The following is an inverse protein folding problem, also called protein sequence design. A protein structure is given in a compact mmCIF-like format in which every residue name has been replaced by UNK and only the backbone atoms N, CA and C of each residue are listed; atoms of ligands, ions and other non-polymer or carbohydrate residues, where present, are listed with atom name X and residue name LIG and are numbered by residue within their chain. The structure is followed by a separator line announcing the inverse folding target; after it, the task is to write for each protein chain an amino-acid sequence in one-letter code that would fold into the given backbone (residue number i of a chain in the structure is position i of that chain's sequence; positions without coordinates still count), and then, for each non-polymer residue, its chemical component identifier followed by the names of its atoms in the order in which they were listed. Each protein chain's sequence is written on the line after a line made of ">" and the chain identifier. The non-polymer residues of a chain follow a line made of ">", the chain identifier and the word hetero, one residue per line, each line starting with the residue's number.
data_IF_689868020317
#
_entry.id   IF_689868020317
#
_cell.length_a   1.000
_cell.length_b   1.000
_cell.length_c   1.000
_cell.angle_alpha   90.00
_cell.angle_beta   90.00
_cell.angle_gamma   90.00
#
_symmetry.space_group_name_H-M   'P 1'
#
loop_
_entity.id
_entity.type
_entity.pdbx_description
1 polymer ?
#
# COMPACT_ATOMS: atom_id res chain seq x y z
N UNK A 1 -0.04 -11.90 13.70
CA UNK A 1 -0.15 -12.22 15.20
C UNK A 1 -1.61 -11.55 16.08
N UNK A 2 -1.82 -12.50 16.97
CA UNK A 2 -3.20 -12.08 17.34
C UNK A 2 -3.20 -11.51 18.80
N UNK A 3 -4.30 -10.25 18.98
CA UNK A 3 -4.03 -9.78 20.16
C UNK A 3 -5.78 -9.93 20.62
N UNK A 4 -5.62 -9.99 21.99
CA UNK A 4 -6.25 -10.52 22.86
C UNK A 4 -6.13 -9.26 24.15
N UNK A 5 -7.28 -8.08 24.19
CA UNK A 5 -7.57 -7.96 25.64
C UNK A 5 -9.12 -7.93 26.47
N UNK A 6 -8.27 -8.23 27.91
CA UNK A 6 -9.40 -8.54 28.71
C UNK A 6 -9.15 -7.41 30.10
N UNK A 7 -10.66 -6.91 29.83
CA UNK A 7 -11.14 -5.54 30.48
C UNK A 7 -11.23 -5.57 32.31
N UNK A 8 -10.03 -5.93 32.84
CA UNK A 8 -10.25 -7.10 34.53
C UNK A 8 -9.32 -5.60 35.13
N UNK A 9 -9.52 -5.07 35.37
CA UNK A 9 -9.00 -4.06 36.77
C UNK A 9 -8.36 -4.80 38.24
N UNK A 10 -6.90 -3.83 38.14
CA UNK A 10 -6.48 -4.11 39.89
C UNK A 10 -5.87 -5.99 39.44
N UNK A 11 -5.40 -5.96 38.50
CA UNK A 11 -5.03 -8.09 38.26
C UNK A 11 -3.96 -7.52 39.37
N UNK A 12 -3.51 -8.86 40.26
CA UNK A 12 -2.51 -8.99 41.17
C UNK A 12 -1.12 -10.05 40.23
N UNK A 13 -1.85 -11.32 39.92
CA UNK A 13 -1.06 -12.46 38.82
C UNK A 13 -1.88 -12.72 38.10
N UNK A 14 -1.59 -12.87 36.54
CA UNK A 14 -2.73 -13.79 35.56
C UNK A 14 -1.93 -14.90 35.60
N UNK A 15 -2.71 -15.75 35.30
CA UNK A 15 -2.49 -17.68 35.38
C UNK A 15 -2.68 -17.72 33.99
N UNK A 16 -1.73 -17.71 33.04
CA UNK A 16 -2.15 -17.75 31.43
C UNK A 16 -1.64 -18.42 30.77
N UNK A 17 -2.10 -20.07 30.01
CA UNK A 17 -1.43 -21.26 30.27
C UNK A 17 -1.88 -21.13 28.49
N UNK A 18 -0.83 -21.06 27.56
CA UNK A 18 -1.06 -21.56 25.88
C UNK A 18 -0.38 -22.56 25.81
N UNK A 19 -1.85 -23.87 24.98
CA UNK A 19 -1.21 -24.92 24.46
C UNK A 19 -1.33 -24.20 22.68
N UNK A 20 -0.99 -25.23 21.71
CA UNK A 20 -1.14 -25.36 20.64
C UNK A 20 -2.38 -25.00 19.88
N UNK A 21 -3.62 -24.94 20.60
CA UNK A 21 -4.92 -24.80 19.71
C UNK A 21 -5.69 -23.82 20.93
N UNK A 22 -5.22 -23.76 22.19
CA UNK A 22 -5.98 -23.76 23.54
C UNK A 22 -5.42 -22.27 24.44
N UNK A 23 -6.03 -21.60 24.96
CA UNK A 23 -5.93 -20.29 25.84
C UNK A 23 -6.51 -20.49 26.92
N UNK A 24 -5.93 -20.74 28.01
CA UNK A 24 -6.74 -20.68 29.28
C UNK A 24 -5.84 -19.56 29.96
N UNK A 25 -7.26 -18.48 31.10
CA UNK A 25 -6.87 -17.44 31.36
C UNK A 25 -7.46 -17.78 32.60
N UNK A 26 -6.94 -17.32 34.04
CA UNK A 26 -7.21 -16.96 35.75
C UNK A 26 -6.70 -15.89 36.06
N UNK A 27 -7.83 -15.12 36.46
CA UNK A 27 -6.74 -14.02 36.89
C UNK A 27 -7.93 -13.22 38.41
N UNK A 28 -7.55 -12.69 39.40
CA UNK A 28 -8.56 -12.02 40.44
C UNK A 28 -8.40 -10.75 39.76
N UNK A 29 -9.59 -10.01 39.70
CA UNK A 29 -9.57 -8.89 39.65
C UNK A 29 -11.17 -7.91 39.66
N UNK A 30 -11.07 -6.77 39.58
CA UNK A 30 -12.78 -6.52 39.79
C UNK A 30 -12.97 -6.21 38.00
N UNK A 31 -14.19 -6.54 37.96
CA UNK A 31 -14.69 -6.64 36.15
C UNK A 31 -15.95 -6.46 36.37
N UNK A 32 -16.71 -6.31 35.82
CA UNK A 32 -18.72 -6.35 35.28
C UNK A 32 -18.98 -7.03 36.55
N UNK A 33 -18.95 -8.52 37.43
CA UNK A 33 -19.37 -8.46 38.59
C UNK A 33 -18.87 -8.19 39.87
N UNK A 34 -17.85 -6.88 39.53
CA UNK A 34 -17.09 -6.87 41.46
C UNK A 34 -15.60 -7.23 41.04
N UNK A 35 -14.93 -7.38 42.30
CA UNK A 35 -13.61 -8.27 42.69
C UNK A 35 -14.07 -9.53 42.46
N UNK A 36 -13.87 -10.60 41.71
CA UNK A 36 -14.27 -11.70 41.59
C UNK A 36 -13.10 -12.80 41.23
N UNK A 37 -12.96 -14.24 40.98
CA UNK A 37 -11.89 -15.01 40.05
C UNK A 37 -13.02 -15.20 38.69
N UNK A 38 -12.20 -14.56 37.81
CA UNK A 38 -12.48 -14.75 36.44
C UNK A 38 -11.85 -15.69 35.57
N UNK A 39 -12.53 -16.55 34.77
CA UNK A 39 -11.62 -17.60 34.35
C UNK A 39 -12.13 -17.80 32.66
N UNK A 40 -11.75 -18.03 31.76
CA UNK A 40 -11.96 -18.36 30.53
C UNK A 40 -11.43 -19.41 29.73
N UNK A 41 -11.83 -20.12 28.61
CA UNK A 41 -11.12 -20.88 27.90
C UNK A 41 -11.54 -20.85 26.51
N UNK A 42 -10.36 -20.46 25.27
CA UNK A 42 -10.69 -20.22 23.97
C UNK A 42 -9.96 -21.47 23.31
N UNK A 43 -10.69 -22.04 22.28
CA UNK A 43 -10.32 -22.85 21.14
C UNK A 43 -9.83 -22.23 19.91
N UNK A 44 -8.97 -22.00 19.53
CA UNK A 44 -8.16 -20.61 18.26
C UNK A 44 -8.37 -21.86 17.33
N UNK A 45 -8.94 -21.20 16.36
CA UNK A 45 -9.53 -21.44 14.62
C UNK A 45 -7.86 -22.35 14.57
N UNK A 46 -6.94 -22.20 14.30
CA UNK A 46 -5.64 -22.88 13.98
C UNK A 46 -4.49 -22.80 15.29
N UNK A 47 -3.89 -23.44 14.98
CA UNK A 47 -2.63 -23.12 15.47
C UNK A 47 -1.18 -22.04 16.10
N UNK A 48 -1.67 -21.88 17.16
CA UNK A 48 -0.72 -20.94 17.97
C UNK A 48 0.65 -21.56 18.27
N UNK A 49 1.85 -20.63 18.58
CA UNK A 49 3.13 -20.95 19.25
C UNK A 49 2.98 -20.75 20.76
N UNK A 50 3.08 -21.59 21.60
CA UNK A 50 2.83 -21.40 23.06
C UNK A 50 4.07 -20.45 23.40
N UNK A 51 5.92 -20.61 22.72
CA UNK A 51 6.01 -19.83 23.53
C UNK A 51 6.60 -18.41 22.82
N UNK A 52 5.71 -18.02 22.05
CA UNK A 52 5.56 -16.94 21.45
C UNK A 52 4.13 -15.87 21.97
N UNK A 53 3.73 -16.53 23.32
CA UNK A 53 2.59 -15.91 24.07
C UNK A 53 3.03 -14.64 25.13
N UNK A 54 3.33 -13.58 24.93
CA UNK A 54 3.40 -12.09 25.46
C UNK A 54 2.27 -12.12 26.61
N UNK A 55 2.35 -11.31 27.35
CA UNK A 55 1.02 -10.64 28.45
C UNK A 55 1.63 -9.41 29.04
N UNK A 56 0.52 -8.44 29.23
CA UNK A 56 1.34 -7.41 29.98
C UNK A 56 0.12 -6.95 30.54
N UNK A 57 0.07 -6.79 32.17
CA UNK A 57 -0.76 -6.57 33.11
C UNK A 57 -0.61 -4.62 32.88
N UNK A 58 -2.03 -4.45 33.18
CA UNK A 58 -1.68 -2.81 33.31
C UNK A 58 -3.06 -2.92 34.30
N UNK A 59 -3.16 -1.47 35.31
CA UNK A 59 -4.15 -1.33 36.37
C UNK A 59 -5.30 -1.66 35.60
N UNK A 60 -5.73 -1.44 34.61
CA UNK A 60 -7.13 -1.56 33.78
C UNK A 60 -7.51 -2.46 33.37
N UNK A 61 -6.62 -3.24 32.46
CA UNK A 61 -6.82 -4.54 31.59
C UNK A 61 -5.96 -5.38 31.36
N UNK A 62 -5.34 -6.20 31.03
CA UNK A 62 -4.28 -7.45 31.01
C UNK A 62 -4.67 -8.09 29.16
N UNK A 63 -3.38 -7.38 28.31
CA UNK A 63 -3.09 -7.51 26.88
C UNK A 63 -2.86 -8.75 27.06
N UNK A 64 -2.79 -9.60 25.96
CA UNK A 64 -2.41 -10.62 25.89
C UNK A 64 -1.94 -10.69 24.48
N UNK A 65 -0.93 -10.81 23.22
CA UNK A 65 -0.36 -10.98 22.32
C UNK A 65 0.32 -12.71 21.94
N UNK A 66 -0.47 -13.01 21.11
CA UNK A 66 0.06 -14.66 21.10
C UNK A 66 0.50 -14.73 18.93
N UNK A 67 1.57 -15.52 19.12
CA UNK A 67 2.30 -15.57 17.60
C UNK A 67 1.42 -16.67 17.09
N UNK A 68 0.95 -16.53 16.24
CA UNK A 68 0.13 -17.65 15.01
C UNK A 68 1.39 -18.54 14.71
N UNK A 69 1.32 -19.67 14.55
CA UNK A 69 2.28 -20.56 14.19
C UNK A 69 2.35 -20.66 12.14
N UNK A 70 1.30 -20.50 11.65
CA UNK A 70 1.08 -19.84 10.21
C UNK A 70 0.66 -18.39 10.06
N UNK A 71 1.39 -17.50 8.76
CA UNK A 71 0.96 -16.24 8.70
C UNK A 71 -0.32 -16.31 7.72
N UNK A 72 -1.73 -17.25 8.38
CA UNK A 72 -2.77 -17.29 7.49
C UNK A 72 -3.63 -15.92 8.10
N UNK A 73 -4.48 -15.99 7.14
CA UNK A 73 -5.89 -15.13 7.33
C UNK A 73 -6.82 -15.91 8.18
N UNK A 74 -7.77 -15.77 9.26
CA UNK A 74 -8.30 -16.23 10.34
C UNK A 74 -9.90 -15.63 9.86
N UNK A 75 -10.68 -16.20 9.64
CA UNK A 75 -11.76 -15.91 9.18
C UNK A 75 -12.64 -15.80 10.63
N UNK A 76 -12.22 -16.18 11.69
CA UNK A 76 -12.51 -16.14 12.98
C UNK A 76 -11.79 -16.52 13.73
N UNK A 77 -12.24 -16.16 15.07
CA UNK A 77 -11.06 -16.45 16.07
C UNK A 77 -11.01 -17.64 16.84
N UNK A 78 -12.25 -18.22 17.34
CA UNK A 78 -12.77 -19.93 17.80
C UNK A 78 -12.48 -20.58 16.52
N UNK A 79 -12.62 -22.18 16.81
CA UNK A 79 -13.06 -23.19 16.03
C UNK A 79 -14.07 -23.27 15.96
N UNK A 80 -14.75 -23.97 14.49
CA UNK A 80 -16.18 -23.72 14.28
C UNK A 80 -17.06 -24.75 14.95
N UNK A 81 -16.18 -25.89 15.83
CA UNK A 81 -16.88 -26.53 16.72
C UNK A 81 -17.31 -25.60 18.06
N UNK A 82 -16.65 -24.31 18.19
CA UNK A 82 -16.97 -23.65 19.60
C UNK A 82 -18.04 -22.89 19.51
N UNK A 83 -18.76 -22.56 20.56
CA UNK A 83 -20.24 -21.40 20.50
C UNK A 83 -19.25 -20.29 20.71
N UNK A 84 -19.64 -19.01 20.27
CA UNK A 84 -19.05 -18.09 20.41
C UNK A 84 -19.46 -17.22 21.82
N UNK A 85 -18.86 -16.75 22.98
CA UNK A 85 -19.55 -16.44 23.89
C UNK A 85 -19.53 -15.07 23.94
N UNK A 86 -20.78 -14.85 24.50
CA UNK A 86 -21.31 -13.48 24.69
C UNK A 86 -20.81 -12.27 24.54
N UNK A 87 -19.64 -12.27 25.63
CA UNK A 87 -18.68 -11.36 26.21
C UNK A 87 -17.73 -11.40 25.03
N UNK A 88 -17.21 -12.04 24.43
CA UNK A 88 -16.02 -11.97 23.30
C UNK A 88 -16.68 -11.07 22.43
N UNK A 89 -15.88 -9.87 22.32
CA UNK A 89 -15.97 -8.67 21.25
C UNK A 89 -15.13 -8.49 20.28
N UNK A 90 -15.30 -7.68 18.86
CA UNK A 90 -14.33 -7.56 18.00
C UNK A 90 -13.86 -6.41 18.71
N UNK A 91 -12.38 -5.79 19.04
CA UNK A 91 -11.49 -5.18 19.01
C UNK A 91 -11.50 -4.16 18.10
N UNK A 92 -12.46 -3.44 17.38
CA UNK A 92 -12.40 -2.36 16.30
C UNK A 92 -11.15 -1.37 16.46
N UNK A 93 -10.29 -0.92 17.49
CA UNK A 93 -8.72 0.14 17.61
C UNK A 93 -7.97 -0.89 16.93
N UNK A 94 -7.90 -2.41 17.35
CA UNK A 94 -6.91 -3.11 16.61
C UNK A 94 -6.61 -3.91 15.22
N UNK A 95 -8.66 -3.45 15.09
CA UNK A 95 -8.57 -4.64 13.29
C UNK A 95 -8.25 -3.64 12.93
N UNK A 96 -7.53 -4.89 11.94
CA UNK A 96 -6.38 -4.17 10.43
C UNK A 96 -7.32 -5.40 9.73
N UNK A 97 -8.13 -4.37 8.61
CA UNK A 97 -8.73 -4.93 7.89
C UNK A 97 -7.35 -4.98 6.21
N UNK A 98 -7.79 -5.60 5.01
CA UNK A 98 -7.21 -5.87 4.25
C UNK A 98 -7.08 -4.51 3.21
N UNK A 99 -8.39 -3.83 3.14
CA UNK A 99 -8.32 -2.92 2.73
C UNK A 99 -8.10 -1.05 3.50
N UNK A 100 -7.61 -0.89 4.47
CA UNK A 100 -7.04 0.04 5.29
C UNK A 100 -6.06 0.56 5.03
N UNK A 101 -5.33 -0.20 3.72
CA UNK A 101 -3.84 -0.11 3.43
C UNK A 101 -3.89 0.27 2.06
N UNK A 102 -5.54 0.33 1.02
CA UNK A 102 -5.67 0.03 -0.17
C UNK A 102 -6.21 0.62 -1.16
N UNK A 103 -6.77 1.86 -0.61
CA UNK A 103 -7.31 2.47 -1.62
C UNK A 103 -7.86 4.33 -1.16
N UNK A 104 -7.29 4.55 -0.16
CA UNK A 104 -7.28 5.40 0.48
C UNK A 104 -5.90 6.75 0.04
N UNK A 105 -6.20 7.92 -0.83
CA UNK A 105 -5.63 9.00 -1.35
C UNK A 105 -4.87 9.68 -0.35
N UNK A 106 -3.30 9.57 -0.69
CA UNK A 106 -2.53 10.56 0.08
C UNK A 106 -2.83 11.96 0.75
N UNK A 107 -4.09 12.59 0.77
CA UNK A 107 -4.43 13.35 1.45
C UNK A 107 -5.17 12.96 2.83
N UNK A 108 -5.95 11.68 2.89
CA UNK A 108 -6.27 11.05 3.62
C UNK A 108 -5.70 10.70 4.69
N UNK A 109 -4.40 10.10 4.04
CA UNK A 109 -3.12 9.59 5.07
C UNK A 109 -2.67 10.52 5.75
N UNK A 110 -2.72 11.82 5.14
CA UNK A 110 -2.16 13.05 5.75
C UNK A 110 -2.66 13.57 6.82
N UNK A 111 -4.37 13.79 7.08
CA UNK A 111 -5.46 13.90 7.86
C UNK A 111 -5.37 12.93 8.82
N UNK A 112 -5.23 11.56 8.52
CA UNK A 112 -5.51 10.69 9.40
C UNK A 112 -4.41 10.70 10.70
N UNK A 113 -2.92 11.15 9.51
CA UNK A 113 -1.84 10.81 10.37
C UNK A 113 -1.78 12.83 11.66
N UNK A 114 -2.56 13.31 10.89
CA UNK A 114 -2.61 14.64 11.70
C UNK A 114 -3.67 14.42 12.74
N UNK A 115 -4.98 13.93 12.50
CA UNK A 115 -6.16 13.38 13.17
C UNK A 115 -5.39 12.53 14.44
N UNK A 116 -4.97 11.74 14.46
CA UNK A 116 -4.10 10.58 15.50
C UNK A 116 -3.27 11.27 16.02
N UNK A 117 -2.02 11.90 15.14
CA UNK A 117 -1.34 13.17 16.52
C UNK A 117 -2.23 13.69 17.43
N UNK A 118 -3.39 14.25 16.85
CA UNK A 118 -4.01 15.27 18.00
C UNK A 118 -4.69 14.38 18.89
N UNK A 119 -5.34 13.44 18.51
CA UNK A 119 -5.73 12.72 19.27
C UNK A 119 -5.14 11.65 20.55
N UNK A 120 -3.61 11.35 19.64
CA UNK A 120 -2.58 10.79 20.91
C UNK A 120 -1.95 11.85 21.47
N UNK A 121 -1.76 12.86 21.62
CA UNK A 121 -1.62 14.26 22.45
C UNK A 121 -2.14 14.57 23.42
N UNK A 122 -3.61 14.81 23.30
CA UNK A 122 -4.50 14.40 24.26
C UNK A 122 -4.83 13.70 25.66
N UNK A 123 -3.70 12.65 24.84
CA UNK A 123 -4.43 11.53 26.40
C UNK A 123 -3.10 10.32 26.51
N UNK A 124 -1.99 10.52 25.87
CA UNK A 124 -0.88 9.04 26.13
C UNK A 124 0.51 10.31 26.32
N UNK A 125 0.97 10.91 27.59
CA UNK A 125 2.38 10.71 27.54
C UNK A 125 2.99 9.44 28.75
N UNK A 126 2.94 8.34 27.89
CA UNK A 126 3.49 6.58 28.25
C UNK A 126 4.61 6.39 27.42
N UNK A 127 5.53 6.37 27.66
CA UNK A 127 7.34 5.83 27.24
C UNK A 127 6.83 4.58 26.09
N UNK A 128 7.32 4.96 24.79
CA UNK A 128 7.27 4.32 23.58
C UNK A 128 9.08 4.24 23.38
N UNK A 129 8.95 3.08 23.20
CA UNK A 129 10.43 2.60 23.49
C UNK A 129 11.33 3.52 22.57
N UNK A 130 12.51 3.67 22.90
CA UNK A 130 13.38 4.61 21.84
C UNK A 130 13.92 3.71 20.51
N UNK A 131 13.80 2.55 20.62
CA UNK A 131 13.94 1.89 19.47
C UNK A 131 12.81 1.73 18.53
N UNK A 132 11.73 2.13 18.95
CA UNK A 132 10.83 1.88 18.16
C UNK A 132 10.42 3.31 17.05
N UNK A 133 10.90 4.70 18.42
CA UNK A 133 10.70 5.58 17.63
C UNK A 133 11.84 5.83 16.21
N UNK A 134 13.33 5.12 16.97
CA UNK A 134 14.47 5.27 15.52
C UNK A 134 14.16 4.65 14.40
N UNK A 135 13.17 3.02 14.68
CA UNK A 135 12.47 2.08 13.32
C UNK A 135 11.09 3.01 12.79
N UNK A 136 10.28 3.85 13.35
CA UNK A 136 9.44 4.54 12.57
C UNK A 136 10.31 5.47 12.08
N UNK A 137 11.34 6.57 12.33
CA UNK A 137 11.37 7.76 11.98
C UNK A 137 12.76 6.74 10.68
N UNK A 138 12.81 5.59 10.86
CA UNK A 138 14.01 5.23 9.63
C UNK A 138 12.98 4.61 8.28
N UNK A 139 11.70 3.98 9.02
CA UNK A 139 10.67 3.67 8.35
C UNK A 139 10.06 5.04 7.26
N UNK A 140 9.38 5.85 7.71
CA UNK A 140 9.72 6.95 7.14
C UNK A 140 10.27 7.64 6.17
N UNK A 141 11.80 7.82 6.47
CA UNK A 141 12.30 7.93 5.93
C UNK A 141 12.88 7.69 4.82
N UNK A 142 12.54 6.05 4.75
CA UNK A 142 12.80 5.13 3.50
C UNK A 142 11.27 5.46 2.35
N UNK A 143 10.00 5.70 3.18
CA UNK A 143 8.93 5.98 2.62
C UNK A 143 8.61 7.36 1.45
N UNK A 144 9.24 8.52 2.30
CA UNK A 144 9.61 9.38 1.69
C UNK A 144 10.71 9.46 0.16
N UNK A 145 12.05 9.02 0.47
CA UNK A 145 12.51 8.51 -0.25
C UNK A 145 12.01 7.43 -1.30
N UNK A 146 11.23 6.59 -1.21
CA UNK A 146 10.48 6.39 -2.43
C UNK A 146 9.48 6.94 -2.83
N UNK A 147 8.96 7.78 -2.13
CA UNK A 147 8.02 8.42 -2.87
C UNK A 147 8.46 9.47 -3.91
N UNK A 148 9.78 10.45 -3.19
CA UNK A 148 10.72 11.13 -4.17
C UNK A 148 11.25 10.15 -5.31
N UNK A 149 11.92 9.30 -5.31
CA UNK A 149 11.88 8.08 -6.46
C UNK A 149 11.30 8.03 -7.36
N UNK A 150 9.43 7.91 -7.17
CA UNK A 150 8.45 7.90 -7.63
C UNK A 150 8.13 8.91 -8.56
N UNK A 151 8.13 9.79 -7.94
CA UNK A 151 8.12 10.95 -8.61
C UNK A 151 9.07 11.43 -9.32
N UNK A 152 10.28 11.41 -9.19
CA UNK A 152 11.42 11.83 -10.59
C UNK A 152 11.51 10.90 -11.33
N UNK A 153 11.09 9.63 -10.89
CA UNK A 153 10.87 8.71 -12.25
C UNK A 153 9.65 8.84 -13.30
N UNK A 154 8.55 9.12 -12.55
CA UNK A 154 7.12 9.42 -13.28
C UNK A 154 7.18 10.73 -14.27
N UNK A 155 8.25 12.04 -13.86
CA UNK A 155 8.71 13.05 -14.25
C UNK A 155 9.69 12.55 -15.53
N UNK A 156 10.41 11.87 -15.12
CA UNK A 156 11.63 11.69 -16.50
C UNK A 156 10.71 10.49 -17.56
N UNK A 157 9.83 9.74 -17.14
CA UNK A 157 9.07 9.06 -18.10
C UNK A 157 7.83 10.20 -18.78
N UNK A 158 7.19 11.26 -18.73
CA UNK A 158 6.87 12.08 -18.97
C UNK A 158 7.72 13.20 -20.07
N UNK A 159 8.83 13.32 -19.42
CA UNK A 159 10.03 14.23 -20.36
C UNK A 159 10.33 13.14 -21.54
N UNK A 160 10.77 12.11 -20.91
CA UNK A 160 10.92 11.15 -22.52
C UNK A 160 9.90 10.90 -23.56
N UNK A 161 8.57 10.73 -23.32
CA UNK A 161 7.38 10.67 -24.38
C UNK A 161 6.83 12.30 -25.04
N UNK A 162 7.66 13.44 -23.65
CA UNK A 162 7.06 14.64 -24.19
C UNK A 162 8.35 14.97 -25.56
N UNK A 163 9.47 14.55 -25.56
CA UNK A 163 10.52 14.96 -26.18
C UNK A 163 10.08 14.11 -28.03
N UNK A 164 10.04 13.27 -27.44
CA UNK A 164 9.54 12.24 -28.66
C UNK A 164 8.12 12.40 -29.32
N UNK A 165 7.21 12.78 -28.86
CA UNK A 165 6.24 13.67 -29.19
C UNK A 165 6.48 14.76 -29.77
N UNK A 166 7.10 15.72 -29.33
CA UNK A 166 8.15 17.11 -30.17
C UNK A 166 8.51 16.85 -31.38
N UNK A 167 9.83 16.12 -31.02
CA UNK A 167 10.55 15.33 -32.38
C UNK A 167 9.51 15.37 -33.76
N UNK A 168 8.35 14.47 -33.34
CA UNK A 168 7.34 13.98 -34.21
C UNK A 168 6.74 14.93 -35.08
N UNK A 169 6.06 15.71 -33.93
CA UNK A 169 5.37 16.86 -34.03
C UNK A 169 5.86 17.85 -35.11
N UNK A 170 7.33 18.23 -34.81
CA UNK A 170 7.98 19.34 -35.69
C UNK A 170 8.46 18.66 -36.85
N UNK A 171 8.93 17.53 -37.10
CA UNK A 171 9.06 16.95 -38.01
C UNK A 171 7.76 16.44 -39.24
N UNK A 172 6.61 16.63 -38.52
CA UNK A 172 5.31 16.12 -39.69
C UNK A 172 5.15 17.53 -39.85
N UNK A 173 5.23 18.93 -39.30
CA UNK A 173 5.13 20.00 -39.96
C UNK A 173 5.87 20.40 -40.61
N UNK A 174 7.17 19.62 -40.69
CA UNK A 174 7.83 20.42 -41.74
C UNK A 174 8.01 20.10 -43.30
N UNK A 175 7.72 18.06 -42.92
CA UNK A 175 8.11 17.19 -44.19
C UNK A 175 6.97 17.03 -44.52
N UNK A 176 5.57 16.92 -43.93
CA UNK A 176 4.54 16.63 -44.25
C UNK A 176 4.71 14.66 -43.79
N UNK A 177 3.66 14.15 -44.98
CA UNK A 177 3.50 12.32 -45.19
C UNK A 177 5.11 12.29 -45.51
N UNK A 178 5.75 12.62 -45.49
CA UNK A 178 7.63 11.84 -46.14
C UNK A 178 8.20 11.96 -44.22
N UNK A 179 7.63 12.66 -43.66
CA UNK A 179 8.44 12.46 -42.17
C UNK A 179 7.86 11.15 -42.01
N UNK A 180 7.22 10.48 -41.83
CA UNK A 180 6.71 9.37 -41.47
C UNK A 180 7.72 7.71 -41.96
N UNK A 181 8.29 7.89 -43.39
CA UNK A 181 9.06 6.84 -43.28
C UNK A 181 10.29 7.40 -42.66
N UNK A 182 10.75 8.08 -41.75
CA UNK A 182 11.80 8.45 -41.19
C UNK A 182 11.95 8.88 -40.14
N UNK A 183 10.43 8.11 -39.51
CA UNK A 183 10.43 8.57 -37.87
C UNK A 183 11.28 7.15 -37.57
N UNK A 184 11.23 6.17 -37.76
CA UNK A 184 12.07 5.21 -37.03
C UNK A 184 13.56 5.48 -36.70
N UNK A 185 14.20 5.77 -37.93
CA UNK A 185 15.98 6.81 -37.66
C UNK A 185 15.63 7.41 -36.96
N UNK A 186 14.63 8.30 -36.66
CA UNK A 186 14.70 9.85 -35.96
C UNK A 186 14.57 9.70 -34.54
N UNK A 187 13.76 8.77 -34.09
CA UNK A 187 13.04 8.87 -32.48
C UNK A 187 13.21 7.04 -31.90
N UNK A 188 13.45 6.39 -33.26
CA UNK A 188 13.48 4.85 -32.26
C UNK A 188 14.69 4.77 -31.43
N UNK A 189 15.47 5.22 -31.72
CA UNK A 189 16.54 5.17 -30.24
C UNK A 189 15.55 5.23 -29.38
N UNK A 190 15.60 6.54 -29.35
CA UNK A 190 14.98 7.38 -27.93
C UNK A 190 13.08 6.64 -27.37
N UNK A 191 12.37 6.00 -28.50
CA UNK A 191 11.42 5.13 -27.64
C UNK A 191 12.16 3.87 -27.55
N UNK A 192 12.92 3.08 -27.68
CA UNK A 192 13.69 1.72 -27.38
C UNK A 192 13.84 1.82 -25.96
N UNK A 193 14.69 3.26 -25.70
CA UNK A 193 15.06 4.06 -24.28
C UNK A 193 13.67 4.05 -23.45
N UNK A 194 12.61 5.10 -23.95
CA UNK A 194 11.64 5.41 -22.54
C UNK A 194 11.04 3.92 -22.58
N UNK A 195 10.66 3.18 -23.49
CA UNK A 195 9.70 1.63 -23.00
C UNK A 195 10.83 0.75 -22.34
N UNK A 196 12.17 0.90 -22.44
CA UNK A 196 12.58 -0.13 -21.44
C UNK A 196 12.90 0.23 -20.48
N UNK A 197 12.72 1.66 -19.89
CA UNK A 197 12.59 2.57 -18.74
C UNK A 197 11.31 2.19 -18.14
N UNK A 198 10.59 1.95 -19.05
CA UNK A 198 8.84 1.68 -18.69
C UNK A 198 8.73 0.00 -17.91
N UNK A 199 9.53 -0.49 -18.08
CA UNK A 199 9.77 -2.07 -17.67
C UNK A 199 9.94 -1.98 -16.26
N UNK A 200 10.32 -0.54 -15.52
CA UNK A 200 10.31 -0.50 -14.00
C UNK A 200 9.28 -0.34 -13.58
N UNK A 201 8.09 0.01 -14.26
CA UNK A 201 6.69 0.13 -13.66
C UNK A 201 6.20 -1.79 -13.21
N UNK A 202 6.40 -2.26 -13.63
CA UNK A 202 6.43 -3.76 -13.32
C UNK A 202 6.98 -4.22 -12.26
N UNK A 203 8.41 -3.36 -12.46
CA UNK A 203 9.52 -4.26 -11.43
C UNK A 203 8.98 -3.41 -9.58
N UNK A 204 8.26 -1.84 -9.71
CA UNK A 204 7.54 -1.17 -8.59
C UNK A 204 6.49 -1.90 -7.71
N UNK A 205 5.95 -2.81 -8.12
CA UNK A 205 5.19 -3.64 -7.36
C UNK A 205 5.52 -4.94 -7.38
N UNK A 206 6.42 -5.46 -7.58
CA UNK A 206 7.33 -6.74 -7.42
C UNK A 206 8.28 -6.78 -6.93
N UNK A 207 8.56 -5.69 -6.36
CA UNK A 207 10.06 -5.19 -5.76
C UNK A 207 9.45 -4.35 -4.32
N UNK A 208 8.09 -4.73 -4.17
CA UNK A 208 7.16 -3.70 -3.06
C UNK A 208 7.19 -1.90 -2.95
N UNK A 209 7.55 -1.51 -3.87
CA UNK A 209 7.55 0.09 -4.34
C UNK A 209 6.60 0.30 -4.02
N UNK A 210 5.58 -0.33 -4.87
CA UNK A 210 3.90 0.18 -5.48
C UNK A 210 2.89 -1.59 -4.42
N UNK A 211 2.08 -1.17 -3.66
CA UNK A 211 1.06 -1.86 -3.49
C UNK A 211 0.20 -2.28 -4.47
N UNK A 212 0.01 -1.83 -5.28
CA UNK A 212 -0.89 -2.21 -6.48
C UNK A 212 -0.64 -3.72 -6.99
N UNK A 213 -1.84 -4.22 -7.99
CA UNK A 213 -1.34 -5.58 -8.65
C UNK A 213 -0.75 -5.32 -9.78
N UNK A 214 0.36 -5.80 -9.47
CA UNK A 214 1.63 -5.93 -10.62
C UNK A 214 0.62 -6.50 -12.53
N UNK A 215 -0.76 -7.54 -12.59
CA UNK A 215 -0.85 -7.52 -13.37
C UNK A 215 -1.18 -6.77 -14.71
N UNK A 216 -1.66 -5.41 -14.09
CA UNK A 216 -2.05 -4.64 -14.64
C UNK A 216 -1.16 -3.78 -15.85
N UNK A 217 -0.33 -3.43 -14.71
CA UNK A 217 1.35 -2.65 -15.68
C UNK A 217 2.26 -3.71 -16.60
N UNK A 218 1.92 -5.18 -16.31
CA UNK A 218 2.57 -6.21 -16.81
C UNK A 218 1.83 -6.65 -18.35
N UNK A 219 0.32 -6.37 -18.51
CA UNK A 219 -0.04 -6.71 -19.66
C UNK A 219 0.31 -5.24 -20.47
N UNK A 220 -0.27 -4.23 -19.87
CA UNK A 220 0.02 -3.31 -20.73
C UNK A 220 1.43 -2.31 -21.10
N UNK A 221 2.41 -2.47 -20.10
CA UNK A 221 3.77 -1.98 -20.68
C UNK A 221 4.37 -3.41 -21.88
N UNK A 222 4.27 -4.59 -21.37
CA UNK A 222 4.67 -6.16 -21.65
C UNK A 222 4.22 -6.13 -23.43
N UNK A 223 2.64 -5.63 -23.43
CA UNK A 223 2.40 -5.25 -24.94
C UNK A 223 3.30 -4.52 -25.59
N UNK A 224 3.37 -3.48 -25.47
CA UNK A 224 4.09 -2.43 -25.61
C UNK A 224 5.72 -3.13 -25.85
N UNK A 225 6.43 -3.56 -25.13
CA UNK A 225 7.70 -4.00 -25.71
C UNK A 225 8.00 -5.17 -26.33
N UNK A 226 6.82 -5.98 -26.38
CA UNK A 226 6.12 -7.20 -27.80
C UNK A 226 6.07 -6.41 -28.62
N UNK A 227 5.60 -5.10 -28.91
CA UNK A 227 5.54 -4.50 -30.28
C UNK A 227 6.42 -4.00 -30.27
N UNK A 228 7.10 -3.30 -30.05
CA UNK A 228 8.12 -2.65 -30.65
C UNK A 228 9.79 -3.25 -30.56
N UNK A 229 9.90 -4.70 -29.39
CA UNK A 229 11.27 -5.05 -30.26
C UNK A 229 10.88 -6.39 -30.52
N UNK A 230 9.79 -7.06 -30.38
CA UNK A 230 9.57 -8.22 -31.20
C UNK A 230 9.27 -8.15 -32.58
N UNK A 231 8.02 -7.06 -32.87
CA UNK A 231 7.58 -6.71 -34.08
C UNK A 231 8.35 -5.49 -34.77
N UNK A 232 8.85 -4.65 -34.29
CA UNK A 232 8.70 -3.34 -35.31
C UNK A 232 10.91 -3.38 -35.17
N UNK A 233 11.46 -3.81 -34.32
CA UNK A 233 12.49 -3.79 -34.33
C UNK A 233 13.58 -4.95 -34.78
N UNK A 234 12.61 -6.37 -34.90
CA UNK A 234 12.97 -7.40 -35.66
C UNK A 234 12.50 -7.12 -36.83
N UNK A 235 11.93 -6.79 -37.38
CA UNK A 235 11.65 -6.49 -38.96
C UNK A 235 12.35 -5.38 -39.25
N UNK A 236 13.44 -5.13 -40.14
CA UNK A 236 13.59 -3.62 -40.61
C UNK A 236 13.14 -3.23 -41.34
N UNK A 237 12.14 -4.23 -42.23
CA UNK A 237 11.14 -3.85 -43.35
C UNK A 237 9.88 -2.79 -42.89
N UNK A 238 9.60 -2.93 -41.48
CA UNK A 238 8.79 -2.14 -40.84
C UNK A 238 9.24 -0.76 -40.76
N UNK A 239 10.54 -0.53 -40.61
CA UNK A 239 11.11 1.11 -40.16
C UNK A 239 10.43 2.37 -41.37
N UNK A 240 10.45 1.72 -42.10
CA UNK A 240 9.44 2.86 -43.32
C UNK A 240 8.29 2.71 -43.22
N UNK A 241 7.07 2.01 -43.00
CA UNK A 241 5.81 1.97 -43.06
C UNK A 241 5.28 2.90 -41.81
N UNK A 242 4.23 3.58 -42.91
CA UNK A 242 3.39 4.60 -41.97
C UNK A 242 2.66 4.55 -40.53
N UNK A 243 2.89 2.87 -40.57
CA UNK A 243 2.07 2.45 -39.56
C UNK A 243 3.16 2.75 -37.88
N UNK A 244 4.62 3.05 -38.60
CA UNK A 244 5.10 2.91 -37.30
C UNK A 244 4.88 4.30 -36.94
N UNK A 245 5.09 5.11 -37.33
CA UNK A 245 4.59 6.42 -37.00
C UNK A 245 3.36 7.06 -36.41
N UNK A 246 1.89 6.43 -36.85
CA UNK A 246 0.55 5.87 -36.24
C UNK A 246 0.90 5.37 -34.49
N UNK A 247 1.78 4.29 -34.66
CA UNK A 247 1.50 3.51 -33.45
C UNK A 247 2.47 4.37 -32.44
N UNK A 248 3.80 5.28 -32.47
CA UNK A 248 4.24 5.90 -32.19
C UNK A 248 3.59 7.62 -31.90
N UNK A 249 3.02 8.18 -32.42
CA UNK A 249 1.72 9.12 -31.93
C UNK A 249 1.21 8.56 -31.12
N UNK A 250 0.35 7.41 -31.50
CA UNK A 250 -1.09 6.65 -30.14
C UNK A 250 -0.25 6.38 -28.79
N UNK A 251 1.60 5.90 -29.26
CA UNK A 251 1.83 5.35 -28.06
C UNK A 251 2.01 6.89 -26.87
N UNK A 252 2.85 7.94 -27.74
CA UNK A 252 3.38 9.04 -27.04
C UNK A 252 2.15 9.66 -26.22
N UNK A 253 1.25 9.72 -27.42
CA UNK A 253 0.23 10.91 -26.60
C UNK A 253 -1.05 9.79 -25.46
N UNK A 254 -1.12 8.54 -25.78
CA UNK A 254 -1.40 7.77 -24.30
C UNK A 254 -0.86 7.90 -23.05
N UNK A 255 0.74 8.01 -23.30
CA UNK A 255 1.76 8.38 -22.09
C UNK A 255 1.54 9.99 -21.87
N UNK A 256 1.41 10.80 -22.52
CA UNK A 256 1.16 12.08 -22.01
C UNK A 256 -0.21 12.34 -21.06
N UNK A 257 -1.08 11.66 -21.87
CA UNK A 257 -2.61 11.56 -21.32
C UNK A 257 -2.50 10.95 -19.95
N UNK A 258 -1.65 10.17 -19.91
CA UNK A 258 -1.53 9.06 -18.44
C UNK A 258 -0.87 9.97 -17.57
N UNK A 259 0.03 10.52 -17.54
CA UNK A 259 0.80 11.75 -17.00
C UNK A 259 0.71 13.14 -16.64
N UNK A 260 -0.62 13.41 -17.37
CA UNK A 260 -1.99 14.67 -17.53
C UNK A 260 -2.67 14.27 -16.36
N UNK A 261 -3.23 13.19 -16.87
CA UNK A 261 -4.33 12.84 -15.85
C UNK A 261 -3.64 11.82 -14.40
N UNK A 262 -2.67 11.35 -13.96
CA UNK A 262 -2.20 11.61 -12.97
C UNK A 262 -1.84 12.52 -12.22
N UNK A 263 -1.22 13.49 -13.11
CA UNK A 263 -1.30 14.94 -12.76
C UNK A 263 -2.42 15.86 -11.85
N UNK A 264 -3.52 15.72 -12.97
CA UNK A 264 -4.91 16.26 -12.55
C UNK A 264 -5.52 15.60 -11.57
N UNK A 265 -5.53 14.28 -11.28
CA UNK A 265 -6.37 13.45 -10.33
C UNK A 265 -5.43 14.27 -8.78
N UNK A 266 -3.99 14.46 -9.11
CA UNK A 266 -3.45 14.87 -8.26
C UNK A 266 -3.93 16.18 -7.59
N UNK A 267 -3.67 17.19 -8.39
CA UNK A 267 -4.00 18.50 -8.68
C UNK A 267 -5.97 19.13 -8.67
N UNK A 268 -6.68 17.54 -8.86
CA UNK A 268 -7.67 17.59 -8.43
C UNK A 268 -8.57 17.58 -7.04
N UNK A 269 -8.06 16.72 -6.50
CA UNK A 269 -8.12 16.02 -4.97
C UNK A 269 -7.60 16.77 -4.09
N UNK A 270 -6.46 17.42 -4.45
CA UNK A 270 -5.85 18.71 -3.53
C UNK A 270 -6.60 20.01 -3.24
N UNK A 271 -7.21 20.19 -4.78
CA UNK A 271 -8.22 21.79 -4.89
C UNK A 271 -9.20 21.18 -4.51
N UNK A 272 -9.69 20.23 -4.62
CA UNK A 272 -11.89 19.59 -3.70
C UNK A 272 -11.37 19.77 -2.33
N UNK A 273 -10.06 19.09 -1.47
CA UNK A 273 -9.97 19.05 -0.25
C UNK A 273 -10.20 20.33 0.51
N UNK A 274 -8.75 21.31 -0.71
CA UNK A 274 -8.86 22.49 0.15
C UNK A 274 -10.10 22.88 0.32
N UNK A 275 -10.99 23.31 -1.11
CA UNK A 275 -12.28 23.78 -0.77
C UNK A 275 -13.54 23.46 0.15
N UNK A 276 -13.45 22.07 0.28
CA UNK A 276 -14.37 21.68 1.27
C UNK A 276 -13.72 21.61 2.53
N UNK A 277 -12.51 21.98 3.01
CA UNK A 277 -12.30 22.09 4.29
C UNK A 277 -12.37 23.95 4.45
N UNK A 278 -12.15 24.60 3.58
CA UNK A 278 -12.78 25.97 3.59
C UNK A 278 -14.31 26.23 4.12
N UNK A 279 -15.07 25.45 3.33
CA UNK A 279 -16.33 25.33 3.30
C UNK A 279 -16.97 24.81 4.60
N UNK A 280 -16.53 23.54 5.29
CA UNK A 280 -16.87 23.24 6.54
C UNK A 280 -16.69 24.08 7.78
N UNK A 281 -15.71 24.88 7.72
CA UNK A 281 -14.82 25.49 8.62
C UNK A 281 -14.90 26.72 8.81
N UNK A 282 -16.29 27.34 7.89
CA UNK A 282 -16.91 28.86 7.86
C UNK A 282 -18.46 28.39 8.03
#
# INVERSE_FOLDING_TARGET
>A
KLFLRVDLRNVKVPDIEATSHKLSFSAYGAGARGEEKYTFLLDFYSSVNPDGCEYRVNDRQVDIQISKEKADLWPQLLSTDSLKPAWLKVDFDKLQTEDDDDDLSEDDNQLRDLYESQRYSSNSRTNQPSWSRKRRGQERKTEELRKVYLFLYNLFQFVGFLYIALVMLIRYSRDGEYSMAGTWDAVGKAMRLVICLQCLEILHPLLGYTRGSFIHPLVLVGGRVFMVFAMIDAEPRMHTKPVVFYLFAVYTLVELCRSVILGCCFFFLSTFFCFAYITLHK
#
